data_IF_751222617491
#
_entry.id   IF_751222617491
#
_cell.length_a   1.000
_cell.length_b   1.000
_cell.length_c   1.000
_cell.angle_alpha   90.00
_cell.angle_beta   90.00
_cell.angle_gamma   90.00
#
_symmetry.space_group_name_H-M   'P 1'
#
loop_
_entity.id
_entity.type
_entity.pdbx_description
1 polymer ?
#
# COMPACT_ATOMS: atom_id res chain seq x y z
N UNK A 1 2.44 38.28 -68.80
CA UNK A 1 1.66 37.62 -70.04
C UNK A 1 0.97 36.43 -69.33
N UNK A 2 -0.26 36.53 -69.41
CA UNK A 2 -1.11 35.33 -68.85
C UNK A 2 -1.12 34.22 -69.12
N UNK A 3 -1.18 32.96 -68.74
CA UNK A 3 -1.52 31.78 -69.75
C UNK A 3 -2.07 30.79 -68.33
N UNK A 4 -3.41 29.99 -69.33
CA UNK A 4 -4.69 29.47 -67.69
C UNK A 4 -4.31 28.63 -67.65
N UNK A 5 -4.75 28.27 -66.32
CA UNK A 5 -4.39 26.78 -65.30
C UNK A 5 -5.91 26.07 -65.93
N UNK A 6 -5.71 24.87 -66.72
CA UNK A 6 -6.72 23.71 -66.79
C UNK A 6 -6.76 22.88 -65.51
N UNK A 7 -7.62 22.85 -64.34
CA UNK A 7 -7.59 22.26 -63.62
C UNK A 7 -8.74 21.02 -64.27
N UNK A 8 -7.78 19.43 -64.56
CA UNK A 8 -7.95 18.26 -64.74
C UNK A 8 -8.73 17.51 -63.23
N UNK A 9 -9.68 17.70 -63.40
CA UNK A 9 -10.22 16.92 -62.07
C UNK A 9 -9.87 15.24 -62.21
N UNK A 10 -9.06 14.52 -61.28
CA UNK A 10 -9.03 13.45 -61.29
C UNK A 10 -9.51 13.15 -60.33
N UNK A 11 -10.43 11.79 -60.68
CA UNK A 11 -11.61 11.17 -59.92
C UNK A 11 -10.72 9.79 -58.86
N UNK A 12 -10.89 9.96 -57.37
CA UNK A 12 -10.19 8.50 -56.81
C UNK A 12 -10.64 7.60 -57.20
N UNK A 13 -10.13 6.42 -57.86
CA UNK A 13 -10.57 5.07 -58.38
C UNK A 13 -10.51 4.29 -56.69
N UNK A 14 -11.30 4.11 -56.07
CA UNK A 14 -11.86 3.35 -54.85
C UNK A 14 -11.12 1.79 -55.28
N UNK A 15 -10.21 1.88 -54.83
CA UNK A 15 -9.21 0.22 -54.55
C UNK A 15 -10.27 -0.62 -54.03
N UNK A 16 -10.75 -1.45 -53.98
CA UNK A 16 -11.97 -2.37 -53.24
C UNK A 16 -10.36 -3.56 -52.72
N UNK A 17 -9.92 -3.95 -51.66
CA UNK A 17 -8.89 -4.35 -51.18
C UNK A 17 -9.80 -5.64 -50.93
N UNK A 18 -8.67 -6.83 -51.42
CA UNK A 18 -9.01 -8.20 -51.50
C UNK A 18 -9.72 -8.69 -49.70
N UNK A 19 -10.60 -8.83 -50.19
CA UNK A 19 -11.47 -10.10 -48.91
C UNK A 19 -10.56 -11.16 -48.92
N UNK A 20 -9.77 -11.21 -47.56
CA UNK A 20 -8.89 -12.51 -46.82
C UNK A 20 -9.99 -13.21 -47.11
N UNK A 21 -9.81 -14.31 -47.79
CA UNK A 21 -10.53 -16.05 -47.73
C UNK A 21 -10.08 -16.80 -46.26
N UNK A 22 -11.34 -16.65 -45.53
CA UNK A 22 -11.68 -17.14 -44.35
C UNK A 22 -10.80 -18.62 -44.38
N UNK A 23 -9.87 -18.59 -43.45
CA UNK A 23 -9.26 -19.69 -43.11
C UNK A 23 -10.06 -20.93 -42.73
N UNK A 24 -9.82 -21.98 -43.83
CA UNK A 24 -10.54 -23.39 -43.53
C UNK A 24 -10.22 -24.11 -42.45
N UNK A 25 -11.16 -23.62 -40.91
CA UNK A 25 -10.45 -24.45 -39.96
C UNK A 25 -10.88 -26.15 -39.94
N UNK A 26 -9.77 -27.02 -39.70
CA UNK A 26 -9.91 -28.50 -39.75
C UNK A 26 -10.67 -28.51 -38.30
N UNK A 27 -11.73 -29.22 -38.65
CA UNK A 27 -12.79 -30.16 -37.50
C UNK A 27 -11.64 -31.17 -36.81
N UNK A 28 -11.18 -30.93 -35.44
CA UNK A 28 -10.23 -31.37 -34.83
C UNK A 28 -11.19 -31.87 -33.70
N UNK A 29 -11.74 -33.22 -33.20
CA UNK A 29 -12.73 -33.61 -32.43
C UNK A 29 -11.97 -33.60 -30.77
N UNK A 30 -11.54 -32.76 -29.82
CA UNK A 30 -11.73 -33.00 -28.92
C UNK A 30 -12.51 -33.55 -28.25
N UNK A 31 -12.50 -34.77 -27.66
CA UNK A 31 -13.03 -35.04 -26.38
C UNK A 31 -14.67 -34.62 -25.87
N UNK A 32 -15.85 -35.50 -26.86
CA UNK A 32 -17.13 -35.23 -26.41
C UNK A 32 -17.24 -35.64 -24.71
N UNK A 33 -17.12 -34.93 -23.63
CA UNK A 33 -17.35 -35.34 -22.21
C UNK A 33 -17.98 -34.37 -21.60
N UNK A 34 -18.91 -33.48 -22.23
CA UNK A 34 -19.94 -33.33 -22.06
C UNK A 34 -21.37 -32.96 -22.79
N UNK A 35 -22.38 -33.18 -22.22
CA UNK A 35 -24.14 -32.85 -23.12
C UNK A 35 -23.77 -32.21 -24.46
N UNK A 36 -24.32 -33.10 -25.33
CA UNK A 36 -24.29 -32.24 -26.54
C UNK A 36 -25.38 -31.64 -26.74
N UNK A 37 -25.16 -30.32 -26.64
CA UNK A 37 -26.15 -29.52 -27.27
C UNK A 37 -25.67 -29.55 -29.23
N UNK A 38 -26.12 -30.05 -30.08
CA UNK A 38 -26.00 -30.09 -31.34
C UNK A 38 -26.21 -28.13 -31.78
N UNK A 39 -25.01 -28.03 -32.09
CA UNK A 39 -24.42 -26.33 -33.13
C UNK A 39 -25.89 -26.84 -33.69
N UNK A 40 -27.03 -25.69 -33.33
CA UNK A 40 -27.76 -25.48 -34.32
C UNK A 40 -27.02 -24.83 -35.41
N UNK A 41 -27.37 -25.23 -37.11
CA UNK A 41 -26.75 -25.03 -37.88
C UNK A 41 -26.74 -23.36 -38.22
N UNK A 42 -26.02 -22.71 -38.58
CA UNK A 42 -26.12 -20.74 -38.49
C UNK A 42 -27.19 -20.54 -39.45
N UNK A 43 -27.68 -21.31 -40.42
CA UNK A 43 -29.21 -20.80 -40.96
C UNK A 43 -29.98 -20.79 -39.99
N UNK A 44 -30.48 -21.57 -39.36
CA UNK A 44 -31.58 -21.08 -37.80
C UNK A 44 -31.10 -20.07 -37.61
N UNK A 45 -30.09 -20.03 -36.61
CA UNK A 45 -29.85 -18.74 -36.23
C UNK A 45 -29.74 -17.68 -36.70
N UNK A 46 -30.00 -17.55 -37.99
CA UNK A 46 -29.67 -16.26 -38.82
C UNK A 46 -31.36 -16.24 -39.41
N UNK A 47 -32.06 -17.03 -39.14
CA UNK A 47 -33.58 -17.10 -39.52
C UNK A 47 -34.60 -16.59 -39.17
N UNK A 48 -33.92 -16.66 -37.19
CA UNK A 48 -34.66 -16.44 -36.16
C UNK A 48 -34.17 -15.45 -35.28
N UNK A 49 -33.44 -14.40 -35.50
CA UNK A 49 -32.41 -13.00 -34.81
C UNK A 49 -33.68 -12.48 -33.98
N UNK A 50 -34.45 -12.26 -34.62
CA UNK A 50 -35.63 -11.20 -33.64
C UNK A 50 -36.82 -12.09 -32.91
N UNK A 51 -36.49 -13.65 -32.61
CA UNK A 51 -37.24 -14.46 -31.91
C UNK A 51 -36.71 -15.09 -30.73
N UNK A 52 -35.58 -14.42 -30.37
CA UNK A 52 -34.28 -14.65 -29.28
C UNK A 52 -34.99 -14.01 -28.27
N UNK A 53 -35.89 -14.18 -26.78
CA UNK A 53 -35.86 -13.42 -26.28
C UNK A 53 -34.96 -13.44 -25.74
N UNK A 54 -34.23 -12.50 -24.43
CA UNK A 54 -33.02 -12.10 -23.94
C UNK A 54 -33.18 -12.83 -22.55
N UNK A 55 -32.81 -14.20 -22.62
CA UNK A 55 -32.67 -15.38 -21.48
C UNK A 55 -32.26 -14.49 -20.31
N UNK A 56 -33.18 -14.25 -19.23
CA UNK A 56 -32.69 -13.46 -18.04
C UNK A 56 -31.65 -14.71 -17.00
N UNK A 57 -31.51 -15.67 -17.26
CA UNK A 57 -30.44 -16.53 -16.42
C UNK A 57 -29.00 -16.26 -17.42
N UNK A 58 -28.82 -15.33 -18.57
CA UNK A 58 -27.83 -15.27 -19.32
C UNK A 58 -26.92 -14.56 -18.95
N UNK A 59 -25.76 -14.76 -17.98
CA UNK A 59 -25.01 -14.12 -17.24
C UNK A 59 -23.94 -13.81 -18.08
N UNK A 60 -23.54 -12.54 -18.38
CA UNK A 60 -22.50 -11.61 -18.72
C UNK A 60 -21.16 -11.71 -18.52
N UNK A 61 -20.30 -12.45 -18.35
CA UNK A 61 -19.64 -12.58 -17.74
C UNK A 61 -18.55 -11.80 -18.35
N UNK A 62 -18.28 -10.38 -17.81
CA UNK A 62 -17.20 -9.29 -18.45
C UNK A 62 -16.11 -10.19 -17.77
N UNK A 63 -15.05 -10.04 -18.83
CA UNK A 63 -13.82 -10.63 -19.26
C UNK A 63 -12.48 -9.44 -18.55
N UNK A 64 -12.72 -9.83 -17.34
CA UNK A 64 -11.38 -8.80 -16.86
C UNK A 64 -9.94 -9.56 -16.44
N UNK A 65 -8.82 -8.79 -16.54
CA UNK A 65 -7.52 -9.74 -16.22
C UNK A 65 -7.52 -10.88 -15.29
N UNK A 66 -8.35 -10.53 -14.19
CA UNK A 66 -8.73 -11.65 -13.64
C UNK A 66 -8.99 -12.82 -13.28
N UNK A 67 -10.01 -12.73 -14.35
CA UNK A 67 -11.00 -13.64 -15.39
C UNK A 67 -10.30 -14.50 -16.35
N UNK A 68 -9.10 -13.75 -16.66
CA UNK A 68 -8.22 -14.64 -17.55
C UNK A 68 -7.67 -15.79 -17.75
N UNK A 69 -7.96 -16.95 -18.49
CA UNK A 69 -7.29 -17.95 -18.14
C UNK A 69 -5.45 -18.17 -17.85
N UNK A 70 -5.30 -17.21 -18.48
CA UNK A 70 -3.51 -16.31 -17.80
C UNK A 70 -3.17 -15.82 -17.15
N UNK A 71 -4.18 -15.49 -16.20
CA UNK A 71 -4.47 -14.43 -14.90
C UNK A 71 -3.54 -15.59 -13.66
N UNK A 72 -2.16 -14.66 -13.56
CA UNK A 72 -1.19 -15.56 -12.60
C UNK A 72 -1.24 -14.08 -11.52
N UNK A 73 -1.80 -14.14 -10.61
CA UNK A 73 -1.62 -13.93 -9.15
C UNK A 73 -0.48 -13.55 -8.81
N UNK A 74 0.30 -11.95 -8.25
CA UNK A 74 1.80 -12.64 -7.88
C UNK A 74 1.65 -12.95 -6.63
N UNK A 75 2.32 -13.77 -6.52
CA UNK A 75 2.96 -14.63 -5.26
C UNK A 75 4.15 -14.37 -4.55
N UNK A 76 4.54 -13.69 -3.51
CA UNK A 76 5.72 -13.51 -3.42
C UNK A 76 7.05 -14.19 -2.86
N UNK A 77 5.77 -15.57 -2.69
CA UNK A 77 7.01 -16.45 -2.48
C UNK A 77 7.09 -17.39 -3.15
N UNK A 78 6.76 -17.81 -4.32
CA UNK A 78 6.77 -18.40 -5.51
C UNK A 78 7.49 -17.52 -6.85
N UNK A 79 7.10 -16.08 -6.89
CA UNK A 79 7.64 -15.37 -8.01
C UNK A 79 9.21 -14.64 -7.60
N UNK A 80 9.35 -14.56 -6.46
CA UNK A 80 10.56 -14.09 -5.63
C UNK A 80 10.57 -14.86 -4.64
N UNK A 81 11.00 -15.80 -4.82
CA UNK A 81 12.31 -17.27 -3.59
C UNK A 81 13.19 -16.44 -3.13
N UNK A 82 14.35 -15.76 -3.82
CA UNK A 82 16.08 -15.20 -3.21
C UNK A 82 15.50 -14.38 -2.65
N UNK A 83 14.25 -13.36 -2.75
CA UNK A 83 13.60 -11.67 -2.45
C UNK A 83 14.09 -12.08 -0.06
N UNK A 84 14.98 -11.81 0.52
CA UNK A 84 14.93 -11.46 1.51
C UNK A 84 15.04 -10.27 2.20
N UNK A 85 14.03 -9.63 2.75
CA UNK A 85 13.85 -8.28 3.90
C UNK A 85 14.53 -8.42 4.82
N UNK A 86 15.97 -7.79 4.73
CA UNK A 86 16.75 -8.01 5.93
C UNK A 86 16.51 -6.67 7.08
N UNK A 87 15.42 -6.84 8.25
CA UNK A 87 15.19 -6.16 8.88
C UNK A 87 16.05 -6.11 10.13
N UNK A 88 16.59 -4.99 10.09
CA UNK A 88 17.99 -4.93 11.54
C UNK A 88 16.90 -4.13 12.59
N UNK A 89 16.02 -3.83 12.90
CA UNK A 89 15.22 -2.90 13.91
C UNK A 89 15.05 -4.63 14.48
N UNK A 90 14.54 -4.44 15.78
CA UNK A 90 14.45 -5.92 16.43
C UNK A 90 12.71 -5.32 16.68
N UNK A 91 12.06 -4.36 16.99
CA UNK A 91 11.09 -3.50 17.26
C UNK A 91 10.69 -3.07 16.06
N UNK A 92 9.18 -3.02 15.74
CA UNK A 92 8.96 -2.08 14.32
C UNK A 92 7.93 -1.09 15.07
N UNK A 93 7.80 -0.07 15.40
CA UNK A 93 7.31 1.03 16.06
C UNK A 93 6.75 2.15 14.92
N UNK A 94 5.70 2.20 14.51
CA UNK A 94 4.62 3.26 13.41
C UNK A 94 4.76 4.97 13.99
N UNK A 95 4.86 5.18 13.33
CA UNK A 95 5.32 6.89 13.31
C UNK A 95 4.15 7.36 14.12
N UNK A 96 3.05 7.00 14.07
CA UNK A 96 1.41 6.54 14.93
C UNK A 96 1.85 6.84 16.32
N UNK A 97 2.30 5.52 16.66
CA UNK A 97 2.42 4.79 17.78
C UNK A 97 4.11 5.61 18.60
N UNK A 98 4.73 6.08 18.29
CA UNK A 98 5.78 6.99 18.97
C UNK A 98 5.47 7.46 20.21
N UNK A 99 4.43 8.28 20.08
CA UNK A 99 3.63 8.84 21.47
C UNK A 99 3.43 7.87 22.55
N UNK A 100 3.24 7.18 22.32
CA UNK A 100 2.11 6.10 22.66
C UNK A 100 2.78 5.18 23.53
N UNK A 101 3.65 4.68 22.77
CA UNK A 101 4.70 3.52 22.99
C UNK A 101 5.90 4.07 24.40
N UNK A 102 6.42 4.97 24.16
CA UNK A 102 7.62 5.93 24.77
C UNK A 102 7.22 7.12 25.56
N UNK A 103 7.65 6.94 26.54
CA UNK A 103 7.96 7.67 27.61
C UNK A 103 9.21 8.70 27.82
N UNK A 104 9.66 10.10 28.79
CA UNK A 104 11.28 10.30 28.66
C UNK A 104 11.70 9.41 28.99
N UNK A 105 11.03 8.40 30.08
CA UNK A 105 11.79 7.47 31.02
C UNK A 105 12.29 6.40 30.62
N UNK A 106 11.59 5.66 29.34
CA UNK A 106 11.90 4.92 28.24
C UNK A 106 12.87 5.22 27.54
N UNK A 107 12.98 6.28 26.92
CA UNK A 107 13.73 6.55 25.90
C UNK A 107 15.39 6.74 26.91
N UNK A 108 15.16 7.54 28.06
CA UNK A 108 16.51 7.57 28.90
C UNK A 108 17.01 6.08 28.74
N UNK A 109 16.00 4.88 29.77
CA UNK A 109 16.75 3.62 29.76
C UNK A 109 17.04 2.90 28.36
N UNK A 110 16.12 3.16 27.25
CA UNK A 110 17.38 2.83 25.85
C UNK A 110 18.33 3.41 25.74
N UNK A 111 18.79 4.52 25.73
CA UNK A 111 19.78 5.20 25.95
C UNK A 111 20.84 4.85 26.75
N UNK A 112 20.53 4.54 27.73
CA UNK A 112 21.60 4.02 28.92
C UNK A 112 21.84 2.47 28.21
N UNK A 113 20.95 1.93 27.86
CA UNK A 113 21.10 0.49 27.52
C UNK A 113 21.54 0.16 26.12
N UNK A 114 21.76 1.24 25.10
CA UNK A 114 22.58 0.68 23.92
C UNK A 114 23.88 1.54 24.37
N UNK A 115 24.30 2.79 25.33
CA UNK A 115 25.79 2.73 25.38
C UNK A 115 26.41 1.98 26.49
N UNK A 116 25.20 0.95 27.03
CA UNK A 116 26.25 0.10 27.66
C UNK A 116 26.27 -1.27 26.98
N UNK A 117 25.95 -1.35 26.27
CA UNK A 117 25.92 -2.21 25.02
C UNK A 117 27.47 -1.92 23.87
N UNK A 118 27.59 -1.03 23.65
CA UNK A 118 28.53 -0.75 22.85
C UNK A 118 29.91 -0.25 23.80
N UNK A 119 29.84 0.15 24.80
CA UNK A 119 31.04 0.95 25.70
C UNK A 119 31.14 0.05 27.02
N UNK A 120 30.26 -1.34 27.34
CA UNK A 120 30.40 -1.76 28.87
C UNK A 120 30.26 -0.71 29.97
N UNK A 121 29.92 0.27 30.17
CA UNK A 121 29.65 1.22 31.08
C UNK A 121 28.30 1.63 31.16
N UNK A 122 27.84 1.93 32.66
CA UNK A 122 26.41 2.10 32.84
C UNK A 122 26.78 3.72 32.99
N UNK A 123 25.81 4.12 32.41
CA UNK A 123 25.92 5.83 32.33
C UNK A 123 24.06 6.39 33.25
N UNK A 124 24.50 7.75 33.37
CA UNK A 124 23.24 8.45 34.19
C UNK A 124 22.89 9.98 33.57
N UNK A 125 22.05 9.97 33.48
CA UNK A 125 21.50 11.61 32.58
C UNK A 125 22.33 12.36 33.34
N UNK A 126 22.79 12.75 34.15
CA UNK A 126 23.93 13.84 34.52
C UNK A 126 25.49 13.87 34.08
N UNK A 127 25.54 12.51 33.42
CA UNK A 127 26.36 12.36 32.06
C UNK A 127 26.89 12.53 30.73
N UNK A 128 25.75 12.58 30.11
CA UNK A 128 25.22 12.99 28.59
C UNK A 128 25.91 14.22 28.59
N UNK A 129 26.12 15.30 28.88
CA UNK A 129 26.98 16.30 28.63
C UNK A 129 28.57 16.16 28.33
N UNK A 130 28.83 15.23 28.92
CA UNK A 130 30.28 15.11 28.97
C UNK A 130 30.62 13.84 28.02
N UNK A 131 29.69 13.03 27.36
CA UNK A 131 29.69 12.31 26.43
C UNK A 131 29.39 12.76 25.22
N UNK A 132 31.14 12.86 24.44
CA UNK A 132 31.15 13.25 23.28
C UNK A 132 30.56 12.09 22.00
N UNK A 133 30.04 12.93 21.09
CA UNK A 133 29.59 12.49 19.76
C UNK A 133 30.35 12.48 18.65
N UNK A 134 31.16 13.75 19.20
CA UNK A 134 32.20 14.23 17.77
C UNK A 134 33.01 12.88 16.61
N UNK A 135 33.05 11.56 17.00
CA UNK A 135 33.56 10.49 16.91
C UNK A 135 32.51 10.06 15.84
N UNK A 136 32.46 10.57 14.56
CA UNK A 136 31.50 9.53 13.64
C UNK A 136 31.36 8.14 13.68
N UNK A 137 32.31 7.50 13.85
CA UNK A 137 32.02 6.04 13.96
C UNK A 137 31.48 5.71 15.36
N UNK A 138 31.62 6.24 16.49
CA UNK A 138 30.68 6.30 17.23
C UNK A 138 29.54 6.35 17.26
N UNK A 139 29.31 7.65 17.32
CA UNK A 139 28.31 8.05 16.51
C UNK A 139 26.98 7.59 16.02
N UNK A 140 27.55 7.01 14.88
CA UNK A 140 27.03 5.82 13.94
C UNK A 140 26.38 4.57 14.23
N UNK A 141 27.50 3.84 15.22
CA UNK A 141 27.52 2.89 15.69
C UNK A 141 25.96 2.76 17.20
N UNK A 142 26.14 4.42 17.73
CA UNK A 142 25.21 4.45 18.94
C UNK A 142 24.03 4.90 18.00
N UNK A 143 23.54 5.39 17.43
CA UNK A 143 22.55 5.99 16.57
C UNK A 143 21.54 4.55 16.16
N UNK A 144 22.29 3.92 15.58
CA UNK A 144 22.20 2.65 15.14
C UNK A 144 21.50 1.44 15.88
N UNK A 145 22.47 1.28 17.57
CA UNK A 145 22.18 0.67 18.18
C UNK A 145 20.71 1.27 18.86
N UNK A 146 20.48 2.77 18.97
CA UNK A 146 19.63 3.71 19.42
C UNK A 146 18.45 2.87 18.59
N UNK A 147 18.35 3.06 17.17
CA UNK A 147 17.31 2.86 16.66
C UNK A 147 16.86 1.24 16.28
N UNK A 148 17.95 0.54 16.68
CA UNK A 148 17.19 -1.20 16.49
C UNK A 148 16.68 -1.42 18.03
N UNK A 149 16.77 -0.86 18.77
CA UNK A 149 15.77 -0.67 20.38
C UNK A 149 14.57 0.03 20.45
N UNK A 150 14.60 1.29 19.44
CA UNK A 150 13.54 2.23 19.86
C UNK A 150 12.42 1.62 18.85
N UNK A 151 13.21 1.35 17.36
CA UNK A 151 12.42 0.71 16.29
C UNK A 151 11.57 1.52 15.08
N UNK A 152 11.69 2.76 15.60
CA UNK A 152 11.80 4.39 14.64
C UNK A 152 13.00 4.56 13.93
N UNK A 153 13.40 5.26 13.18
CA UNK A 153 14.35 6.06 12.18
C UNK A 153 14.46 7.84 12.99
N UNK A 154 15.80 7.79 12.83
CA UNK A 154 15.94 9.62 13.56
C UNK A 154 15.96 10.20 12.34
N UNK A 155 15.50 11.45 12.24
CA UNK A 155 16.31 12.39 10.98
C UNK A 155 17.53 12.27 11.18
N UNK A 156 18.68 12.39 9.89
CA UNK A 156 19.76 12.59 9.77
C UNK A 156 20.13 13.93 10.10
N UNK A 157 19.24 14.92 10.27
CA UNK A 157 19.27 16.26 10.61
C UNK A 157 19.74 16.22 12.22
N UNK A 158 19.06 15.29 12.62
CA UNK A 158 18.61 15.33 14.04
C UNK A 158 20.15 15.01 14.70
N UNK A 159 20.57 13.69 13.65
CA UNK A 159 21.85 12.93 14.40
C UNK A 159 23.10 14.17 13.72
N UNK A 160 23.11 14.73 12.85
CA UNK A 160 24.07 15.54 12.38
C UNK A 160 24.47 17.16 13.30
N UNK A 161 23.48 17.63 14.02
CA UNK A 161 23.19 18.55 14.78
C UNK A 161 23.68 18.22 16.06
N UNK A 162 23.60 16.75 16.12
CA UNK A 162 23.58 16.37 17.63
C UNK A 162 24.92 15.88 18.56
N UNK A 163 25.87 16.96 18.87
CA UNK A 163 27.38 16.57 19.38
C UNK A 163 27.36 16.11 20.48
N UNK A 164 26.42 16.11 21.47
CA UNK A 164 26.34 15.61 22.74
C UNK A 164 25.07 14.61 23.09
N UNK A 165 25.58 13.50 24.05
CA UNK A 165 24.12 12.49 24.11
C UNK A 165 23.17 13.69 24.83
N UNK A 166 23.68 14.46 25.30
CA UNK A 166 22.79 15.53 26.24
C UNK A 166 21.55 15.97 25.04
N UNK A 167 22.55 16.35 23.66
CA UNK A 167 21.88 17.25 22.51
C UNK A 167 20.91 16.53 21.70
N UNK A 168 21.09 15.16 21.78
CA UNK A 168 20.74 14.22 21.10
C UNK A 168 19.50 13.26 21.88
N UNK A 169 19.56 13.82 23.02
CA UNK A 169 18.35 12.76 23.83
C UNK A 169 16.93 13.96 24.06
N UNK A 170 17.44 15.31 24.16
CA UNK A 170 16.46 16.00 24.30
C UNK A 170 15.88 16.80 22.64
N UNK A 171 16.61 16.06 21.54
CA UNK A 171 15.94 16.24 20.43
C UNK A 171 14.87 14.98 20.02
N UNK A 172 15.30 14.10 20.69
CA UNK A 172 14.57 12.68 20.59
C UNK A 172 13.51 12.89 21.41
N UNK A 173 13.69 13.33 22.63
CA UNK A 173 12.55 13.73 23.55
C UNK A 173 11.47 14.58 22.81
N UNK A 174 11.93 15.80 22.44
CA UNK A 174 11.03 16.53 21.29
C UNK A 174 10.24 16.10 19.91
N UNK A 175 11.16 14.48 19.46
CA UNK A 175 10.41 13.50 18.33
C UNK A 175 9.32 13.19 18.86
N UNK A 176 10.02 12.27 20.24
CA UNK A 176 8.69 11.47 20.75
C UNK A 176 7.35 12.38 21.29
N UNK A 177 7.54 13.49 22.15
CA UNK A 177 7.02 14.27 22.02
C UNK A 177 5.70 14.74 21.22
N UNK A 178 6.39 15.20 20.17
CA UNK A 178 5.81 15.63 18.36
C UNK A 178 4.50 14.41 17.90
N UNK A 179 3.30 15.08 18.22
CA UNK A 179 2.15 14.22 17.78
C UNK A 179 2.64 14.09 16.00
N UNK A 180 2.07 12.72 15.69
CA UNK A 180 2.28 11.80 14.22
C UNK A 180 1.83 13.54 13.45
N UNK A 181 2.20 13.48 12.34
CA UNK A 181 2.01 14.38 11.30
C UNK A 181 1.62 13.25 9.65
N UNK A 182 0.58 13.31 8.98
CA UNK A 182 0.34 12.76 7.86
C UNK A 182 1.04 13.75 6.41
N UNK A 183 2.01 13.13 5.67
CA UNK A 183 2.38 13.42 4.43
C UNK A 183 1.67 13.86 3.86
N UNK A 184 0.26 13.30 3.38
CA UNK A 184 -0.90 13.81 2.55
C UNK A 184 -1.35 15.10 3.51
N UNK A 185 -1.21 15.55 4.28
CA UNK A 185 -2.42 16.76 5.36
C UNK A 185 -1.27 17.14 6.08
N UNK A 186 -0.20 17.89 5.72
CA UNK A 186 1.25 19.02 6.80
C UNK A 186 0.48 19.62 7.69
N UNK A 187 -0.57 20.24 7.68
CA UNK A 187 -1.57 21.26 8.51
C UNK A 187 -2.44 20.48 9.01
N UNK A 188 -2.73 19.26 9.02
CA UNK A 188 -3.35 18.30 9.94
C UNK A 188 -3.53 18.56 11.53
N UNK A 189 -4.06 19.09 12.22
CA UNK A 189 -3.75 18.74 13.71
C UNK A 189 -4.88 17.49 14.01
N UNK A 190 -4.08 16.95 14.69
CA UNK A 190 -4.07 15.66 15.80
C UNK A 190 -4.35 16.06 17.17
N UNK A 191 -5.72 15.91 17.63
CA UNK A 191 -5.99 16.28 18.85
C UNK A 191 -6.46 15.40 19.86
N UNK A 192 -6.53 14.80 20.98
CA UNK A 192 -6.52 13.96 22.21
C UNK A 192 -7.58 14.49 23.15
N UNK A 193 -8.30 13.91 23.63
CA UNK A 193 -9.17 13.92 24.61
C UNK A 193 -8.11 14.85 26.24
N UNK A 194 -6.90 14.67 26.50
CA UNK A 194 -6.00 14.85 26.82
C UNK A 194 -5.47 16.37 27.11
N UNK A 195 -5.83 17.19 25.66
CA UNK A 195 -5.35 18.39 25.32
C UNK A 195 -6.34 19.48 25.40
N UNK A 196 -7.52 18.79 26.21
CA UNK A 196 -8.31 19.39 27.22
C UNK A 196 -8.51 19.83 28.11
N UNK A 197 -8.48 20.61 29.08
CA UNK A 197 -8.41 20.77 30.47
C UNK A 197 -10.39 20.98 31.27
N UNK A 198 -10.65 21.48 29.87
CA UNK A 198 -12.10 21.97 30.32
C UNK A 198 -13.38 20.80 30.14
N UNK A 199 -13.97 20.27 31.24
CA UNK A 199 -14.66 19.21 31.02
C UNK A 199 -15.86 19.16 30.16
N UNK A 200 -16.20 20.92 29.27
CA UNK A 200 -17.28 20.94 28.55
C UNK A 200 -16.85 20.74 27.11
N UNK A 201 -15.35 20.32 26.58
CA UNK A 201 -14.86 19.87 25.54
C UNK A 201 -15.11 18.70 25.34
N UNK A 202 -15.35 17.90 23.96
CA UNK A 202 -15.54 17.16 23.42
C UNK A 202 -14.88 16.50 22.42
N UNK A 203 -14.02 15.84 21.93
CA UNK A 203 -13.58 15.25 20.43
C UNK A 203 -14.64 13.96 20.31
N UNK A 204 -15.63 14.33 19.24
CA UNK A 204 -15.91 13.21 18.60
C UNK A 204 -15.20 12.06 18.28
N UNK A 205 -15.02 10.88 18.90
CA UNK A 205 -14.18 9.82 18.60
C UNK A 205 -14.87 8.73 17.46
N UNK A 206 -16.45 9.40 16.87
CA UNK A 206 -16.70 8.15 15.89
C UNK A 206 -15.82 8.14 14.53
N UNK A 207 -16.00 6.37 14.41
CA UNK A 207 -15.55 5.79 13.41
C UNK A 207 -15.69 6.43 12.10
N UNK A 208 -15.11 6.43 11.10
CA UNK A 208 -15.47 6.82 9.59
C UNK A 208 -16.93 6.07 9.07
N UNK A 209 -17.77 5.95 8.47
CA UNK A 209 -18.55 5.34 8.19
C UNK A 209 -18.15 4.23 7.39
N UNK A 210 -17.11 4.14 6.30
CA UNK A 210 -16.76 2.82 6.02
C UNK A 210 -16.14 1.78 7.12
N UNK A 211 -15.26 2.26 8.53
CA UNK A 211 -15.14 1.49 9.54
C UNK A 211 -16.86 1.03 9.87
N UNK A 212 -17.31 2.00 10.31
CA UNK A 212 -18.73 2.08 11.05
C UNK A 212 -19.78 0.41 10.14
N UNK A 213 -19.50 0.89 8.95
CA UNK A 213 -20.11 -0.26 8.15
C UNK A 213 -19.47 -1.90 8.15
N UNK A 214 -18.20 -1.26 8.56
CA UNK A 214 -17.41 -2.94 8.51
C UNK A 214 -17.57 -3.53 9.56
N UNK A 215 -18.18 -2.58 10.40
CA UNK A 215 -17.78 -3.50 12.28
C UNK A 215 -19.02 -3.57 12.33
N UNK A 216 -20.42 -3.28 11.69
CA UNK A 216 -21.48 -3.57 11.50
C UNK A 216 -21.95 -4.76 10.59
N UNK A 217 -21.08 -4.99 9.60
CA UNK A 217 -20.68 -6.26 8.78
C UNK A 217 -20.44 -7.41 10.06
N UNK A 218 -19.52 -7.44 10.21
CA UNK A 218 -18.59 -8.34 11.34
C UNK A 218 -19.55 -8.62 12.48
N UNK A 219 -20.25 -7.79 13.10
CA UNK A 219 -21.03 -8.06 13.97
C UNK A 219 -22.69 -8.95 13.84
N UNK A 220 -23.00 -8.74 12.19
CA UNK A 220 -23.35 -9.69 11.76
C UNK A 220 -23.54 -10.77 11.44
N UNK A 221 -22.31 -10.77 10.82
CA UNK A 221 -21.72 -12.10 10.84
C UNK A 221 -21.47 -13.28 11.79
N UNK A 222 -20.60 -12.31 12.86
CA UNK A 222 -20.82 -12.97 14.12
C UNK A 222 -22.54 -13.37 15.05
N UNK A 223 -23.36 -12.45 15.08
CA UNK A 223 -24.62 -13.00 15.79
C UNK A 223 -25.34 -14.23 14.36
N UNK A 224 -25.26 -14.14 13.42
CA UNK A 224 -25.56 -15.65 12.64
C UNK A 224 -25.00 -17.02 12.83
N UNK A 225 -23.34 -16.58 13.19
CA UNK A 225 -22.58 -17.55 13.41
C UNK A 225 -23.20 -18.37 14.98
N UNK A 226 -23.64 -17.20 15.65
CA UNK A 226 -24.05 -17.54 16.92
C UNK A 226 -24.98 -18.45 17.10
N UNK A 227 -25.91 -17.64 15.85
CA UNK A 227 -27.78 -18.20 16.09
C UNK A 227 -27.62 -19.66 15.04
N UNK A 228 -26.88 -20.18 14.25
CA UNK A 228 -26.78 -21.33 14.08
C UNK A 228 -26.08 -22.41 14.77
#
# INVERSE_FOLDING_TARGET
MIAPLRRAALRPTIRISSIRSFGYSQNRPFLNLFGKKDLKKREEIIKNQDDFESDPESKIVILSKENSPDYKPFDAETDMPDFKVNQWKSIKVLQPEIETTYNSEKLIENINQAYLELKGQQISVSQYNNIDLHDLSFRFEFAKALQKKLGFDFNDYTLTTSHTLSQLQKALDKQIKTRWVSERNPNGIVLRKEDFKAPNIYLSEELNEQEQQQKLKDLVEEARQASA
#
